data_IF_191987434923
#
_entry.id   IF_191987434923
#
_cell.length_a   1.000
_cell.length_b   1.000
_cell.length_c   1.000
_cell.angle_alpha   90.00
_cell.angle_beta   90.00
_cell.angle_gamma   90.00
#
_symmetry.space_group_name_H-M   'P 1'
#
loop_
_entity.id
_entity.type
_entity.pdbx_description
1 polymer ?
#
# COMPACT_ATOMS: atom_id res chain seq x y z
N UNK A 1 -11.76 16.70 30.74
CA UNK A 1 -11.46 16.28 30.35
C UNK A 1 -10.96 15.72 30.50
N UNK A 2 -10.69 15.80 31.17
CA UNK A 2 -10.41 14.47 30.28
C UNK A 2 -10.28 13.34 30.49
N UNK A 3 -10.76 13.10 30.53
CA UNK A 3 -10.07 11.88 30.15
C UNK A 3 -9.38 11.71 28.90
N UNK A 4 -8.68 10.74 28.81
CA UNK A 4 -7.80 10.48 27.50
C UNK A 4 -9.18 9.55 26.73
N UNK A 5 -9.23 9.38 25.92
CA UNK A 5 -9.93 8.73 24.79
C UNK A 5 -9.94 7.03 24.67
N UNK A 6 -10.20 6.28 24.82
CA UNK A 6 -10.16 4.71 24.85
C UNK A 6 -9.89 4.42 23.47
N UNK A 7 -8.88 3.52 22.99
CA UNK A 7 -8.18 3.39 21.93
C UNK A 7 -9.34 3.45 20.70
N UNK A 8 -10.65 2.79 21.06
CA UNK A 8 -11.36 2.96 19.77
C UNK A 8 -12.22 4.56 19.70
N UNK A 9 -12.02 5.33 21.13
CA UNK A 9 -12.30 6.76 20.65
C UNK A 9 -11.20 7.60 19.92
N UNK A 10 -10.18 7.44 20.32
CA UNK A 10 -9.27 7.92 19.72
C UNK A 10 -9.01 7.50 18.22
N UNK A 11 -9.19 5.83 17.97
CA UNK A 11 -9.51 6.35 16.05
C UNK A 11 -10.78 6.59 15.09
N UNK A 12 -11.38 6.30 16.11
CA UNK A 12 -12.60 7.35 15.23
C UNK A 12 -12.69 8.60 15.16
N UNK A 13 -12.21 9.47 15.80
CA UNK A 13 -11.96 11.01 16.19
C UNK A 13 -10.81 11.60 15.04
N UNK A 14 -10.07 10.13 14.87
CA UNK A 14 -8.49 9.92 13.62
C UNK A 14 -9.08 10.36 12.40
N UNK A 15 -10.71 9.59 12.29
CA UNK A 15 -11.03 8.93 11.24
C UNK A 15 -11.73 10.58 11.09
N UNK A 16 -12.93 10.95 11.90
CA UNK A 16 -13.52 12.23 11.82
C UNK A 16 -12.62 13.70 11.27
N UNK A 17 -11.88 13.69 11.64
CA UNK A 17 -10.21 14.24 11.20
C UNK A 17 -9.91 14.18 9.86
N UNK A 18 -9.53 13.36 9.51
CA UNK A 18 -8.94 12.91 8.18
C UNK A 18 -9.96 12.03 7.14
N UNK A 19 -11.17 11.78 7.53
CA UNK A 19 -12.41 11.31 7.03
C UNK A 19 -12.51 12.31 5.94
N UNK A 20 -12.60 13.19 6.38
CA UNK A 20 -12.76 14.44 5.62
C UNK A 20 -11.84 14.89 4.07
N UNK A 21 -11.27 14.58 4.89
CA UNK A 21 -10.12 15.18 3.71
C UNK A 21 -9.27 13.91 2.87
N UNK A 22 -9.94 12.65 3.36
CA UNK A 22 -10.08 11.19 3.04
C UNK A 22 -8.12 11.00 3.83
N UNK A 23 -7.46 9.68 3.75
CA UNK A 23 -6.66 9.38 3.87
C UNK A 23 -5.54 9.28 2.62
N UNK A 24 -4.40 9.56 2.65
CA UNK A 24 -3.74 9.32 1.45
C UNK A 24 -3.69 8.59 0.09
N UNK A 25 -3.87 7.27 0.96
CA UNK A 25 -4.01 6.17 -0.28
C UNK A 25 -5.07 6.34 -0.26
N UNK A 26 -6.67 7.09 -0.47
CA UNK A 26 -7.72 6.99 -0.69
C UNK A 26 -8.03 7.93 -1.61
N UNK A 27 -7.25 9.00 -2.13
CA UNK A 27 -6.78 10.04 -2.70
C UNK A 27 -6.98 8.61 -3.94
N UNK A 28 -7.27 9.78 -4.88
CA UNK A 28 -6.68 9.25 -6.13
C UNK A 28 -6.11 7.46 -6.25
N UNK A 29 -7.34 6.71 -6.12
CA UNK A 29 -7.09 5.20 -5.91
C UNK A 29 -6.81 4.40 -7.29
N UNK A 30 -5.73 4.18 -7.11
CA UNK A 30 -5.05 3.33 -8.18
C UNK A 30 -4.49 1.96 -8.02
N UNK A 31 -4.75 0.87 -8.57
CA UNK A 31 -3.72 -0.73 -8.16
C UNK A 31 -2.60 -0.26 -7.51
N UNK A 32 -1.46 0.49 -8.42
CA UNK A 32 -0.31 0.48 -7.39
C UNK A 32 -0.34 1.35 -6.19
N UNK A 33 -1.39 2.13 -6.26
CA UNK A 33 -1.36 2.89 -4.80
C UNK A 33 -2.12 2.18 -3.64
N UNK A 34 -2.94 1.60 -4.36
CA UNK A 34 -4.14 0.51 -2.88
C UNK A 34 -2.82 -0.22 -2.54
N UNK A 35 -1.88 -0.85 -3.58
CA UNK A 35 -1.04 -1.96 -3.14
C UNK A 35 0.02 -1.66 -2.16
N UNK A 36 0.76 -0.36 -2.55
CA UNK A 36 1.68 0.49 -2.08
C UNK A 36 0.76 0.48 -0.36
N UNK A 37 -0.01 0.88 -0.14
CA UNK A 37 -0.55 1.40 1.60
C UNK A 37 -0.86 -0.17 2.02
N UNK A 38 -1.66 -1.11 1.03
CA UNK A 38 -1.83 -2.50 1.85
C UNK A 38 -0.30 -3.42 2.23
N UNK A 39 0.74 -2.51 1.93
CA UNK A 39 1.57 -4.05 2.01
C UNK A 39 2.03 -2.97 3.31
N UNK A 40 2.41 -1.62 3.08
CA UNK A 40 2.74 -1.11 4.16
C UNK A 40 2.10 -0.82 5.99
N UNK A 41 0.91 -0.69 5.49
CA UNK A 41 -0.21 -1.03 6.87
C UNK A 41 -0.14 -2.73 7.31
N UNK A 42 0.56 -3.71 6.62
CA UNK A 42 0.95 -5.00 7.52
C UNK A 42 1.41 -4.88 8.64
N UNK A 43 1.00 -5.06 9.82
CA UNK A 43 1.93 -4.83 11.23
C UNK A 43 1.99 -3.61 11.38
N UNK A 44 1.97 -2.29 10.75
CA UNK A 44 1.87 -1.14 10.93
C UNK A 44 0.78 -0.47 11.28
N UNK A 45 0.54 0.39 12.71
CA UNK A 45 0.03 0.94 12.72
C UNK A 45 -0.33 2.84 11.25
N UNK A 46 -1.53 2.62 11.22
CA UNK A 46 -1.80 4.07 10.26
C UNK A 46 -1.35 4.99 10.07
N UNK A 47 -0.83 5.60 11.72
CA UNK A 47 -0.29 6.86 11.43
C UNK A 47 0.79 6.52 11.86
N UNK A 48 1.66 5.97 11.51
CA UNK A 48 3.09 5.14 11.36
C UNK A 48 3.35 5.25 9.95
N UNK A 49 2.30 4.61 8.91
CA UNK A 49 2.14 4.82 7.72
C UNK A 49 2.13 5.97 7.11
N UNK A 50 1.37 6.67 7.32
CA UNK A 50 0.73 7.96 6.65
C UNK A 50 2.43 8.74 6.17
N UNK A 51 3.21 8.98 6.91
CA UNK A 51 4.65 9.81 6.62
C UNK A 51 5.45 8.99 5.51
N UNK A 52 5.36 7.65 5.81
CA UNK A 52 6.00 6.95 4.82
C UNK A 52 5.46 7.16 3.55
N UNK A 53 4.29 6.68 3.34
CA UNK A 53 3.50 6.35 2.34
C UNK A 53 3.42 7.54 1.14
N UNK A 54 3.20 9.16 2.27
CA UNK A 54 3.48 10.03 1.61
C UNK A 54 4.58 10.22 0.55
N UNK A 55 5.82 10.32 1.28
CA UNK A 55 7.37 10.19 1.06
C UNK A 55 7.37 9.12 -0.08
N UNK A 56 7.02 8.64 -0.15
CA UNK A 56 7.52 6.96 -0.94
C UNK A 56 6.49 7.44 -2.54
N UNK A 57 5.33 7.88 -1.98
CA UNK A 57 4.77 8.34 -3.48
C UNK A 57 4.92 9.30 -4.36
N UNK A 58 6.01 10.25 -3.19
CA UNK A 58 6.79 11.28 -3.62
C UNK A 58 7.77 11.49 -4.68
N UNK A 59 8.48 9.88 -4.26
CA UNK A 59 9.44 9.56 -4.88
C UNK A 59 9.25 8.38 -5.84
N UNK A 60 8.57 7.59 -5.65
CA UNK A 60 7.89 6.83 -6.68
C UNK A 60 6.42 7.23 -6.78
N UNK A 61 6.10 7.68 -7.82
CA UNK A 61 4.77 7.54 -8.18
C UNK A 61 4.16 6.92 -9.37
N UNK A 62 4.91 5.90 -9.40
CA UNK A 62 4.33 4.84 -10.48
C UNK A 62 5.00 3.60 -10.32
N UNK A 63 4.75 2.39 -10.59
CA UNK A 63 5.21 0.98 -10.42
C UNK A 63 6.38 1.24 -11.13
N UNK A 64 6.34 1.62 -12.76
CA UNK A 64 7.55 1.83 -13.45
C UNK A 64 8.54 2.16 -12.02
N UNK A 65 8.11 3.53 -12.14
CA UNK A 65 9.69 4.19 -10.94
C UNK A 65 10.21 3.69 -9.61
N UNK A 66 9.07 2.84 -9.07
CA UNK A 66 9.63 1.79 -8.23
C UNK A 66 10.47 0.72 -8.52
N UNK A 67 10.28 -0.24 -9.59
CA UNK A 67 10.46 -0.80 -10.75
C UNK A 67 12.29 -0.76 -11.20
N UNK A 68 12.46 0.65 -11.83
CA UNK A 68 13.73 0.83 -12.22
C UNK A 68 14.53 1.75 -11.08
N UNK A 69 14.11 1.41 -9.86
CA UNK A 69 15.00 2.23 -8.33
C UNK A 69 15.81 1.31 -8.23
N UNK A 70 17.26 1.56 -7.56
CA UNK A 70 17.73 0.41 -6.43
C UNK A 70 17.41 0.39 -5.33
N UNK A 71 17.42 -1.55 -5.24
CA UNK A 71 17.25 -2.15 -3.96
C UNK A 71 17.28 -0.75 -2.48
N UNK A 72 18.59 -0.42 -3.02
CA UNK A 72 18.80 0.12 -1.35
C UNK A 72 18.09 1.52 -1.42
N UNK A 73 18.01 2.20 -2.58
CA UNK A 73 17.13 3.43 -2.37
C UNK A 73 15.51 3.29 -1.75
N UNK A 74 15.28 2.18 -2.29
CA UNK A 74 13.57 1.74 -1.54
C UNK A 74 14.23 1.23 -0.41
N UNK A 75 14.59 0.56 0.17
CA UNK A 75 14.97 0.27 1.53
C UNK A 75 15.16 1.15 2.44
N UNK A 76 15.93 2.33 1.85
CA UNK A 76 16.32 3.44 2.61
C UNK A 76 14.76 4.24 2.48
N UNK A 77 14.06 4.35 2.12
CA UNK A 77 12.36 4.82 2.41
C UNK A 77 11.81 3.82 3.56
N UNK A 78 12.09 2.91 3.63
CA UNK A 78 11.32 2.39 4.75
C UNK A 78 12.27 2.04 5.87
N UNK A 79 13.25 2.59 5.84
CA UNK A 79 13.97 2.45 7.28
C UNK A 79 13.40 3.09 8.17
N UNK A 80 12.93 2.32 8.96
CA UNK A 80 11.70 2.70 10.10
C UNK A 80 10.96 1.83 10.21
N UNK A 81 9.83 1.49 9.45
CA UNK A 81 9.11 0.86 9.36
C UNK A 81 9.40 -1.10 10.08
N UNK A 82 10.46 -1.32 9.43
CA UNK A 82 10.31 -2.49 10.33
C UNK A 82 9.82 -3.87 8.74
N UNK A 83 10.13 -5.05 9.22
CA UNK A 83 9.79 -6.19 8.48
C UNK A 83 10.37 -5.65 6.78
N UNK A 84 11.67 -5.38 6.47
CA UNK A 84 12.17 -5.08 5.42
C UNK A 84 11.87 -6.71 3.85
N UNK A 85 11.93 -7.62 4.62
CA UNK A 85 11.40 -8.25 3.58
C UNK A 85 9.61 -7.92 2.99
N UNK A 86 9.58 -7.13 3.54
CA UNK A 86 7.90 -6.32 2.69
C UNK A 86 8.64 -5.05 1.53
N UNK A 87 9.52 -4.87 1.66
CA UNK A 87 9.61 -3.84 0.62
C UNK A 87 10.91 -4.45 -0.25
N UNK A 88 11.29 -5.61 -0.06
CA UNK A 88 12.16 -6.47 -0.99
C UNK A 88 11.48 -7.12 -2.49
N UNK A 89 10.32 -7.59 -1.22
CA UNK A 89 9.16 -8.41 -2.31
C UNK A 89 8.47 -7.42 -2.97
N UNK A 90 8.28 -6.12 -2.83
CA UNK A 90 7.38 -5.19 -3.07
C UNK A 90 8.36 -4.73 -5.04
N UNK A 91 9.49 -4.22 -4.52
CA UNK A 91 10.86 -3.66 -5.28
C UNK A 91 10.56 -5.01 -6.20
N UNK A 92 10.34 -5.97 -6.20
CA UNK A 92 10.50 -7.23 -6.85
C UNK A 92 8.88 -7.67 -7.67
N UNK A 93 7.94 -7.70 -6.87
CA UNK A 93 7.07 -7.54 -7.89
C UNK A 93 6.63 -6.21 -8.71
N UNK A 94 7.27 -5.05 -8.04
CA UNK A 94 7.32 -4.26 -9.28
C UNK A 94 7.94 -4.44 -10.75
N UNK A 95 9.01 -5.23 -10.22
CA UNK A 95 9.44 -5.61 -11.74
C UNK A 95 9.03 -6.68 -12.88
N UNK A 96 8.02 -7.14 -11.67
CA UNK A 96 7.47 -8.12 -12.42
C UNK A 96 5.86 -7.78 -12.88
N UNK A 97 5.63 -6.60 -12.61
CA UNK A 97 4.57 -5.83 -12.94
C UNK A 97 4.85 -5.35 -14.76
N UNK A 98 6.03 -4.49 -13.98
CA UNK A 98 6.60 -4.21 -15.88
C UNK A 98 7.24 -5.27 -16.62
N UNK A 99 7.37 -5.97 -16.34
CA UNK A 99 8.61 -6.81 -17.24
C UNK A 99 7.23 -7.63 -17.82
N UNK A 100 6.35 -8.01 -16.93
CA UNK A 100 5.71 -9.43 -17.49
C UNK A 100 3.90 -8.88 -17.96
N UNK A 101 3.68 -7.54 -17.26
CA UNK A 101 2.02 -6.96 -17.10
C UNK A 101 2.21 -5.65 -17.97
N UNK A 102 2.99 -5.60 -18.96
CA UNK A 102 3.59 -3.94 -19.23
C UNK A 102 3.67 -2.79 -18.34
N UNK A 103 3.40 -2.90 -17.46
CA UNK A 103 3.80 -1.92 -15.96
C UNK A 103 2.03 -1.72 -15.69
N UNK A 104 1.31 -2.78 -15.86
CA UNK A 104 -0.22 -2.43 -15.16
C UNK A 104 -0.82 -3.31 -14.67
N UNK A 105 -1.19 -3.62 -13.17
CA UNK A 105 -1.50 -4.57 -12.43
C UNK A 105 -2.59 -5.24 -13.14
N UNK A 106 -2.17 -6.75 -12.75
CA UNK A 106 -3.67 -7.59 -13.57
C UNK A 106 -4.65 -7.25 -12.74
N UNK A 107 -6.22 -7.61 -13.19
CA UNK A 107 -7.44 -7.09 -12.52
C UNK A 107 -7.80 -8.82 -11.99
N UNK A 108 -7.08 -9.75 -11.92
CA UNK A 108 -7.32 -11.00 -11.50
C UNK A 108 -7.09 -11.38 -9.72
N UNK A 109 -7.53 -11.93 -8.56
CA UNK A 109 -7.03 -12.21 -7.57
C UNK A 109 -6.16 -13.39 -7.59
N UNK A 110 -6.30 -14.24 -8.66
CA UNK A 110 -5.47 -15.46 -8.71
C UNK A 110 -4.15 -15.02 -9.31
N UNK A 111 -4.36 -13.79 -10.47
CA UNK A 111 -3.12 -13.98 -11.27
C UNK A 111 -2.08 -12.80 -10.14
N UNK A 112 -2.60 -11.86 -9.26
CA UNK A 112 -2.04 -10.99 -8.26
C UNK A 112 -1.09 -11.86 -7.08
N UNK A 113 -2.19 -13.28 -7.04
CA UNK A 113 -1.43 -13.64 -5.76
C UNK A 113 0.23 -14.44 -6.46
N UNK A 114 0.62 -14.32 -7.24
CA UNK A 114 1.44 -15.14 -8.30
C UNK A 114 2.62 -14.28 -8.05
N UNK A 115 2.00 -12.59 -7.83
CA UNK A 115 3.22 -11.81 -7.07
C UNK A 115 3.67 -11.84 -5.73
N UNK A 116 5.11 -11.60 -5.41
CA UNK A 116 5.91 -11.69 -4.77
C UNK A 116 4.98 -10.94 -3.60
N UNK A 117 5.29 -11.36 -2.39
CA UNK A 117 4.43 -10.49 -1.30
C UNK A 117 2.91 -9.98 -1.30
N UNK A 118 1.98 -10.71 -2.75
CA UNK A 118 0.84 -10.58 -2.41
C UNK A 118 -0.11 -12.15 -2.16
N UNK A 119 -0.50 -11.47 -1.09
CA UNK A 119 -1.91 -12.65 -0.55
C UNK A 119 -2.95 -12.37 -1.30
N UNK A 120 -4.16 -13.22 -0.84
CA UNK A 120 -4.98 -13.00 -1.00
C UNK A 120 -5.66 -11.42 -0.69
N UNK A 121 -5.62 -11.55 0.36
CA UNK A 121 -6.27 -10.36 0.88
C UNK A 121 -6.23 -8.81 0.16
N UNK A 122 -4.90 -8.93 0.40
CA UNK A 122 -3.70 -7.77 -0.45
C UNK A 122 -4.14 -7.99 -2.49
N UNK A 123 -4.76 -9.09 -2.67
CA UNK A 123 -4.66 -8.82 -4.15
C UNK A 123 -6.18 -8.31 -4.01
N UNK A 124 -7.07 -8.59 -3.26
CA UNK A 124 -8.81 -8.51 -3.18
C UNK A 124 -8.50 -7.42 -2.91
N UNK A 125 -7.98 -6.33 -2.60
CA UNK A 125 -7.96 -4.78 -2.12
C UNK A 125 -7.57 -4.55 -3.32
N UNK A 126 -6.37 -4.74 -4.33
CA UNK A 126 -5.81 -4.25 -5.61
C UNK A 126 -7.42 -4.22 -6.65
N UNK A 127 -7.93 -5.30 -6.45
CA UNK A 127 -8.97 -5.36 -7.39
C UNK A 127 -9.97 -4.51 -7.23
N UNK A 128 -10.46 -4.73 -6.04
CA UNK A 128 -11.91 -3.50 -5.49
C UNK A 128 -11.59 -2.37 -5.24
N UNK A 129 -10.34 -1.81 -4.73
CA UNK A 129 -10.18 -0.43 -4.63
C UNK A 129 -9.37 0.06 -5.59
N UNK A 130 -8.82 -0.78 -6.07
CA UNK A 130 -7.68 -0.14 -7.24
C UNK A 130 -8.17 -0.30 -8.62
N UNK A 131 -8.74 -1.46 -8.71
CA UNK A 131 -9.36 -1.31 -10.33
C UNK A 131 -10.52 -0.95 -10.71
N UNK A 132 -11.43 -0.62 -9.10
CA UNK A 132 -12.98 -0.50 -8.92
C UNK A 132 -13.31 -1.17 -9.60
N UNK A 133 -13.03 -2.69 -9.51
CA UNK A 133 -14.12 -4.11 -9.48
C UNK A 133 -14.46 -4.65 -8.37
N UNK A 134 -15.10 -5.61 -8.32
CA UNK A 134 -15.32 -6.59 -7.32
C UNK A 134 -14.90 -7.98 -7.04
N UNK A 135 -14.56 -8.03 -6.05
CA UNK A 135 -13.84 -9.34 -5.61
C UNK A 135 -14.28 -9.86 -4.30
N UNK A 136 -14.89 -11.26 -4.20
CA UNK A 136 -15.37 -11.51 -2.98
C UNK A 136 -13.87 -12.04 -1.86
N UNK A 137 -14.30 -10.79 -0.38
CA UNK A 137 -13.24 -10.85 0.17
C UNK A 137 -13.36 -11.70 1.31
N UNK A 138 -12.58 -12.54 1.43
CA UNK A 138 -12.79 -13.73 2.56
C UNK A 138 -11.97 -13.97 3.12
#
# INVERSE_FOLDING_TARGET
MTQLPSFSERLLSWFDEYGRTSLPWQQDKTPYRVWVSEIMLQQTQVSTVIPYYTRFMSVYPSVTDLAEAPLDDVLSLWTGLGYYARARNMHRAAQMVVSDFDGEFPSSVEVLETLPGIGRSTAGAIVTLGHGGWAPIL
#
